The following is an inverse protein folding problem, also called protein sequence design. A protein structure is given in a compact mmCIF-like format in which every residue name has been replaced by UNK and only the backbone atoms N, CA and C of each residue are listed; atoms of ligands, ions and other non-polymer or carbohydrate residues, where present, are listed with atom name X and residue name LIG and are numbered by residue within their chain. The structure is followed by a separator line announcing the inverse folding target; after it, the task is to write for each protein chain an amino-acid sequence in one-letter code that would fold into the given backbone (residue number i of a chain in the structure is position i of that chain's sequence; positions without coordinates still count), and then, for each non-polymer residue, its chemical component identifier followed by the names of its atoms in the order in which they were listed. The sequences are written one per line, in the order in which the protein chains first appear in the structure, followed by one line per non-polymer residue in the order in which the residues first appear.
data_IF_468932403716
#
_entry.id   IF_468932403716
#
_cell.length_a   1.000
_cell.length_b   1.000
_cell.length_c   1.000
_cell.angle_alpha   90.00
_cell.angle_beta   90.00
_cell.angle_gamma   90.00
#
_symmetry.space_group_name_H-M   'P 1'
#
loop_
_entity.id
_entity.type
_entity.pdbx_description
1 polymer ?
#
# COMPACT_ATOMS: atom_id res chain seq x y z
N UNK A 1 -17.71 -6.36 -9.74
CA UNK A 1 -16.80 -7.27 -8.62
C UNK A 1 -14.74 -7.19 -8.76
N UNK A 2 -15.00 -7.51 -7.53
CA UNK A 2 -13.03 -7.93 -7.28
C UNK A 2 -12.48 -8.60 -7.68
N UNK A 3 -11.29 -8.49 -8.35
CA UNK A 3 -10.65 -9.17 -9.32
C UNK A 3 -9.39 -9.86 -8.01
N UNK A 4 -9.40 -11.44 -7.96
CA UNK A 4 -8.04 -11.91 -7.57
C UNK A 4 -7.24 -11.13 -7.02
N UNK A 5 -6.51 -11.22 -5.86
CA UNK A 5 -5.75 -10.75 -5.90
C UNK A 5 -4.05 -11.14 -6.43
N UNK A 6 -3.31 -10.47 -7.11
CA UNK A 6 -2.30 -11.12 -7.98
C UNK A 6 -1.10 -10.92 -7.23
N UNK A 7 -0.84 -11.19 -6.17
CA UNK A 7 -0.12 -11.37 -5.10
C UNK A 7 -0.13 -13.50 -4.78
N UNK A 8 -1.15 -12.97 -3.98
CA UNK A 8 -1.23 -14.83 -3.47
C UNK A 8 -2.13 -15.29 -4.18
N UNK A 9 -3.10 -14.87 -5.34
CA UNK A 9 -3.89 -15.88 -5.97
C UNK A 9 -5.20 -16.14 -5.24
N UNK A 10 -5.12 -16.64 -4.06
CA UNK A 10 -6.46 -16.91 -3.01
C UNK A 10 -7.61 -16.10 -2.49
N UNK A 11 -7.32 -14.76 -2.07
CA UNK A 11 -8.47 -13.79 -2.31
C UNK A 11 -8.46 -12.81 -2.92
N UNK A 12 -9.83 -12.12 -2.57
CA UNK A 12 -9.96 -10.64 -3.59
C UNK A 12 -8.81 -9.51 -3.38
N UNK A 13 -8.93 -8.69 -4.06
CA UNK A 13 -8.40 -7.73 -4.55
C UNK A 13 -8.78 -6.90 -3.49
N UNK A 14 -8.64 -6.23 -2.24
CA UNK A 14 -9.63 -6.06 -1.79
C UNK A 14 -8.74 -4.52 -0.90
N UNK A 15 -7.87 -4.21 -1.24
CA UNK A 15 -7.06 -3.13 -1.01
C UNK A 15 -6.82 -1.95 -2.36
N UNK A 16 -6.51 -0.57 -2.17
CA UNK A 16 -6.33 0.27 -3.29
C UNK A 16 -5.66 1.22 -2.15
N UNK A 17 -4.47 1.96 -2.95
CA UNK A 17 -3.72 2.88 -2.81
C UNK A 17 -4.38 4.22 -2.98
N UNK A 18 -4.57 5.06 -1.87
CA UNK A 18 -5.47 6.72 -2.10
C UNK A 18 -4.93 7.43 -0.73
N UNK A 19 -4.41 8.82 -1.28
CA UNK A 19 -3.32 10.02 -0.54
C UNK A 19 -4.23 10.59 0.46
N UNK A 20 -4.60 10.09 1.38
CA UNK A 20 -4.78 10.50 3.23
C UNK A 20 -4.45 10.68 3.88
N UNK A 21 -3.02 10.38 3.82
CA UNK A 21 -2.36 11.36 5.04
C UNK A 21 -1.53 12.87 4.68
N UNK A 22 -1.74 13.64 5.43
CA UNK A 22 -1.82 14.75 5.49
C UNK A 22 -0.11 15.19 5.07
N UNK A 23 -0.17 16.50 4.03
CA UNK A 23 0.44 16.93 3.11
C UNK A 23 2.45 17.79 4.72
N UNK A 24 1.20 18.64 5.57
CA UNK A 24 2.35 18.79 6.09
C UNK A 24 3.14 17.94 6.97
N UNK A 25 2.77 16.54 7.14
CA UNK A 25 3.44 15.91 7.68
C UNK A 25 4.04 14.62 7.43
N UNK A 26 4.09 14.47 6.09
CA UNK A 26 4.58 13.08 5.04
C UNK A 26 4.44 13.76 3.79
N UNK A 27 5.10 15.01 2.94
CA UNK A 27 5.21 15.06 1.94
C UNK A 27 5.58 14.68 0.83
N UNK A 28 5.79 13.46 0.56
CA UNK A 28 6.11 12.47 -0.48
C UNK A 28 4.85 12.03 -1.37
N UNK A 29 4.10 11.28 -0.19
CA UNK A 29 3.05 10.82 -0.93
C UNK A 29 2.55 11.01 -2.03
N UNK A 30 2.30 10.21 -2.63
CA UNK A 30 1.54 10.96 -4.04
C UNK A 30 -0.15 10.21 -4.78
N UNK A 31 -0.54 9.88 -5.24
CA UNK A 31 -2.04 10.10 -5.52
C UNK A 31 -2.12 8.62 -6.77
N UNK A 32 -2.73 7.55 -6.47
CA UNK A 32 -2.39 6.18 -6.38
C UNK A 32 -3.72 6.23 -7.49
N UNK A 33 -3.61 5.58 -8.74
CA UNK A 33 -5.01 5.89 -9.62
C UNK A 33 -5.23 4.11 -10.17
N UNK A 34 -4.55 3.19 -9.88
CA UNK A 34 -4.54 1.80 -10.08
C UNK A 34 -5.85 1.29 -9.60
N UNK A 35 -6.14 0.25 -9.98
CA UNK A 35 -7.63 -0.41 -9.81
C UNK A 35 -7.14 -1.21 -8.45
N UNK A 36 -8.08 -1.63 -7.27
CA UNK A 36 -7.95 -3.18 -6.69
C UNK A 36 -6.97 -4.45 -7.39
N UNK A 37 -5.73 -4.50 -7.31
CA UNK A 37 -5.23 -5.59 -7.59
C UNK A 37 -4.42 -6.32 -6.24
N UNK A 38 -4.80 -6.29 -4.85
CA UNK A 38 -3.38 -6.69 -3.63
C UNK A 38 -4.95 -6.64 -3.16
N UNK A 39 -4.65 -7.87 -2.06
CA UNK A 39 -4.86 -7.96 -0.75
C UNK A 39 -4.22 -7.27 0.36
N UNK A 40 -5.23 -6.82 1.09
CA UNK A 40 -4.52 -6.36 2.35
C UNK A 40 -3.27 -7.20 2.92
N UNK A 41 -3.06 -8.50 2.81
CA UNK A 41 -2.10 -9.07 3.33
C UNK A 41 -0.68 -8.79 2.41
N UNK A 42 -0.81 -9.08 1.33
CA UNK A 42 -0.10 -8.86 0.64
C UNK A 42 0.78 -7.76 0.29
N UNK A 43 -0.48 -6.43 0.14
CA UNK A 43 0.26 -4.70 0.17
C UNK A 43 0.86 -4.63 1.93
N UNK A 44 0.84 -5.47 2.75
CA UNK A 44 1.54 -5.30 3.95
C UNK A 44 2.72 -6.08 3.94
N UNK A 45 2.70 -7.36 3.21
CA UNK A 45 4.24 -7.86 3.25
C UNK A 45 4.74 -7.07 2.36
N UNK A 46 4.42 -6.93 0.78
CA UNK A 46 5.51 -5.91 0.09
C UNK A 46 5.90 -4.56 0.89
N UNK A 47 4.97 -3.78 1.96
CA UNK A 47 5.64 -2.66 2.18
C UNK A 47 6.67 -3.18 3.12
N UNK A 48 6.03 -4.03 4.28
CA UNK A 48 7.34 -4.57 5.41
C UNK A 48 8.77 -4.83 4.57
N UNK A 49 8.42 -5.79 2.71
CA UNK A 49 9.88 -6.11 2.46
C UNK A 49 10.72 -5.07 1.93
N UNK A 50 10.13 -3.48 1.96
CA UNK A 50 10.54 -2.67 1.51
C UNK A 50 11.11 -1.16 2.68
N UNK A 51 11.27 -2.00 4.19
CA UNK A 51 11.45 -1.37 4.86
C UNK A 51 12.99 -1.63 5.31
N UNK A 52 13.47 -0.78 6.21
CA UNK A 52 14.71 -1.00 6.74
C UNK A 52 15.11 -1.84 7.60
N UNK A 53 14.98 -3.38 7.83
CA UNK A 53 14.85 -4.31 8.71
C UNK A 53 16.30 -3.95 9.60
N UNK A 54 17.01 -3.73 9.91
CA UNK A 54 17.84 -3.12 10.90
C UNK A 54 16.88 -2.42 11.80
N UNK A 55 15.86 -1.39 11.62
CA UNK A 55 15.40 -0.63 12.57
C UNK A 55 13.55 -0.57 12.09
N UNK A 56 13.07 -1.72 12.72
CA UNK A 56 11.41 -2.07 12.79
C UNK A 56 10.70 -0.79 13.29
N UNK A 57 11.19 -0.34 14.10
CA UNK A 57 11.26 1.28 14.71
C UNK A 57 10.15 2.41 13.54
N UNK A 58 10.79 2.08 12.80
CA UNK A 58 10.66 3.46 11.36
C UNK A 58 9.80 3.08 10.91
N UNK A 59 9.35 1.61 11.12
CA UNK A 59 8.61 1.50 9.40
C UNK A 59 7.38 1.99 9.41
N UNK A 60 6.53 2.53 10.27
CA UNK A 60 5.26 2.78 10.73
C UNK A 60 5.41 4.27 9.25
N UNK A 61 6.24 4.88 10.50
CA UNK A 61 6.66 6.42 9.64
C UNK A 61 7.30 6.41 8.33
N UNK A 62 7.81 5.16 7.58
CA UNK A 62 8.59 5.33 6.51
C UNK A 62 7.21 4.90 5.12
N UNK A 63 7.93 4.90 3.66
CA UNK A 63 7.19 5.03 2.59
C UNK A 63 7.66 3.91 2.00
N UNK A 64 6.53 3.68 0.65
CA UNK A 64 7.30 2.45 -0.23
C UNK A 64 6.50 3.07 -1.32
N UNK A 65 6.74 2.37 -2.52
CA UNK A 65 6.27 2.48 -4.08
C UNK A 65 5.22 1.69 -4.01
N UNK A 66 3.84 2.20 -4.56
CA UNK A 66 2.79 1.04 -5.31
C UNK A 66 3.60 0.03 -6.08
N UNK A 67 3.26 -1.72 -5.84
CA UNK A 67 3.92 -2.33 -6.73
C UNK A 67 3.84 -2.11 -8.44
N UNK A 68 2.46 -1.49 -8.31
CA UNK A 68 2.31 -1.43 -9.64
C UNK A 68 2.54 -0.11 -10.51
N UNK A 69 2.36 1.02 -10.17
CA UNK A 69 2.57 2.25 -10.76
C UNK A 69 3.67 3.10 -10.25
N UNK A 70 4.33 2.77 -9.29
CA UNK A 70 5.78 3.02 -8.11
C UNK A 70 5.12 4.59 -7.64
N UNK A 71 3.78 4.87 -7.61
CA UNK A 71 3.41 6.44 -6.93
C UNK A 71 4.24 5.85 -5.35
N UNK A 72 4.58 7.11 -4.65
CA UNK A 72 5.15 6.56 -3.07
C UNK A 72 3.52 6.79 -2.46
N UNK A 73 3.99 6.04 -1.50
CA UNK A 73 2.75 5.80 -0.46
C UNK A 73 3.26 5.51 0.62
N UNK A 74 2.55 5.75 1.98
CA UNK A 74 2.58 5.53 3.25
C UNK A 74 1.33 4.58 4.28
N UNK A 75 1.68 3.91 5.21
CA UNK A 75 0.65 3.20 5.25
C UNK A 75 -0.76 3.66 5.71
N UNK A 76 -0.18 4.99 6.52
CA UNK A 76 -1.65 6.23 6.32
C UNK A 76 -2.63 5.84 4.61
N UNK A 77 -2.10 5.34 3.51
CA UNK A 77 -2.50 5.96 2.17
C UNK A 77 -3.63 4.24 1.77
N UNK A 78 -2.86 3.12 2.48
CA UNK A 78 -3.97 2.17 2.53
C UNK A 78 -5.29 1.79 2.88
N UNK A 79 -6.47 1.77 1.79
CA UNK A 79 -7.64 1.80 2.04
C UNK A 79 -8.58 0.22 1.94
N UNK A 80 -8.91 -0.13 2.20
CA UNK A 80 -10.04 -1.34 2.47
C UNK A 80 -11.03 -0.86 1.44
N UNK A 81 -11.31 -1.50 0.21
CA UNK A 81 -12.25 -1.19 -0.99
C UNK A 81 -13.61 -2.30 0.08
N UNK A 82 -15.05 -1.84 0.22
CA UNK A 82 -15.78 -2.30 0.47
C UNK A 82 -16.39 -3.25 -1.16
N UNK A 83 -16.82 -4.49 -0.85
CA UNK A 83 -17.57 -4.96 -1.43
C UNK A 83 -19.14 -4.57 -1.77
#
# INVERSE_FOLDING_TARGET
ELEPCIGCMQTTANVKLQKLCDEALVGQCQGCLCRPMWCLDCMGRWFASRQDQARPETWLGSRCFCPTCRSVFCMLDVCIVEA
#
